data_IF_703615255766
#
_entry.id   IF_703615255766
#
_cell.length_a   1.000
_cell.length_b   1.000
_cell.length_c   1.000
_cell.angle_alpha   90.00
_cell.angle_beta   90.00
_cell.angle_gamma   90.00
#
_symmetry.space_group_name_H-M   'P 1'
#
loop_
_entity.id
_entity.type
_entity.pdbx_description
1 polymer ?
#
# COMPACT_ATOMS: atom_id res chain seq x y z
N UNK A 1 4.80 -2.06 13.93
CA UNK A 1 6.06 -2.05 13.27
C UNK A 1 5.71 -2.57 12.12
N UNK A 2 7.03 -2.14 11.18
CA UNK A 2 6.81 -2.90 9.72
C UNK A 2 6.53 -4.26 9.54
N UNK A 3 6.48 -4.67 8.45
CA UNK A 3 6.23 -6.23 7.79
C UNK A 3 7.88 -6.68 7.63
N UNK A 4 8.24 -7.76 8.12
CA UNK A 4 9.40 -8.30 7.65
C UNK A 4 10.17 -8.12 6.17
N UNK A 5 11.49 -8.37 6.02
CA UNK A 5 11.75 -7.99 4.53
C UNK A 5 11.83 -8.93 3.55
N UNK A 6 11.27 -10.16 3.99
CA UNK A 6 10.53 -10.93 2.77
C UNK A 6 9.09 -10.54 2.36
N UNK A 7 8.69 -9.67 3.04
CA UNK A 7 7.32 -9.48 3.32
C UNK A 7 7.14 -8.10 2.28
N UNK A 8 8.08 -7.64 2.40
CA UNK A 8 8.14 -6.00 1.62
C UNK A 8 8.95 -6.46 -0.15
N UNK A 9 9.51 -7.47 0.15
CA UNK A 9 9.96 -8.15 -1.02
C UNK A 9 8.90 -8.74 -1.59
N UNK A 10 8.64 -9.58 -1.56
CA UNK A 10 6.98 -9.67 -2.45
C UNK A 10 5.89 -8.99 -2.74
N UNK A 11 6.01 -7.43 -1.59
CA UNK A 11 4.92 -7.12 -2.22
C UNK A 11 5.71 -6.19 -3.59
N UNK A 12 7.06 -5.98 -3.30
CA UNK A 12 7.37 -5.16 -4.59
C UNK A 12 7.46 -5.63 -5.17
N UNK A 13 7.63 -7.24 -5.69
CA UNK A 13 8.00 -8.29 -6.77
C UNK A 13 7.36 -8.43 -8.19
N UNK A 14 7.69 -7.67 -9.22
CA UNK A 14 7.37 -7.78 -10.08
C UNK A 14 6.10 -6.17 -10.60
N UNK A 15 6.20 -5.63 -9.30
CA UNK A 15 5.25 -3.81 -9.65
C UNK A 15 5.93 -3.66 -10.75
N UNK A 16 5.15 -2.36 -11.31
CA UNK A 16 5.44 -1.53 -12.77
C UNK A 16 6.31 -0.68 -11.72
N UNK A 17 6.01 0.29 -10.48
CA UNK A 17 6.74 1.38 -9.72
C UNK A 17 6.05 0.96 -8.82
N UNK A 18 6.94 1.66 -7.56
CA UNK A 18 7.34 0.93 -5.63
C UNK A 18 6.63 2.48 -5.56
N UNK A 19 6.25 2.57 -5.01
CA UNK A 19 5.64 4.07 -4.05
C UNK A 19 5.59 4.20 -2.71
N UNK A 20 6.61 4.87 -1.88
CA UNK A 20 7.21 5.25 -0.55
C UNK A 20 5.99 5.97 -0.11
N UNK A 21 5.08 5.70 1.12
CA UNK A 21 4.46 6.64 1.73
C UNK A 21 4.82 7.06 3.27
N UNK A 22 5.30 8.38 3.89
CA UNK A 22 6.25 8.46 4.56
C UNK A 22 6.96 7.60 5.75
N UNK A 23 7.03 7.04 6.27
CA UNK A 23 7.90 5.98 7.06
C UNK A 23 7.69 4.49 6.37
N UNK A 24 7.06 4.22 5.09
CA UNK A 24 7.16 3.53 3.94
C UNK A 24 8.79 3.23 3.09
N UNK A 25 9.49 4.87 3.62
CA UNK A 25 11.05 4.94 2.87
C UNK A 25 11.74 4.11 3.66
N UNK A 26 11.39 3.96 4.70
CA UNK A 26 12.35 3.66 5.80
C UNK A 26 12.25 2.07 5.79
N UNK A 27 10.76 1.79 5.55
CA UNK A 27 10.61 -0.10 5.50
C UNK A 27 11.51 -0.27 4.14
N UNK A 28 11.49 0.22 2.67
CA UNK A 28 11.95 -0.13 1.73
C UNK A 28 13.59 0.02 2.16
N UNK A 29 14.30 1.04 2.89
CA UNK A 29 15.39 1.01 2.84
C UNK A 29 16.04 -0.19 3.67
N UNK A 30 15.10 -0.43 4.60
CA UNK A 30 15.22 -1.41 5.42
C UNK A 30 15.36 -2.99 4.69
N UNK A 31 14.65 -2.91 3.67
CA UNK A 31 14.77 -4.19 3.75
C UNK A 31 15.66 -4.54 1.87
N UNK A 32 16.27 -3.32 1.89
CA UNK A 32 17.43 -3.07 0.59
C UNK A 32 16.36 -2.45 -1.07
N UNK A 33 15.72 -2.45 -0.77
CA UNK A 33 14.89 -1.45 -1.99
C UNK A 33 14.88 -0.18 -2.33
N UNK A 34 14.73 0.36 -2.92
CA UNK A 34 14.35 1.46 -3.62
C UNK A 34 12.62 1.42 -3.86
N UNK A 35 12.47 3.12 -4.08
CA UNK A 35 11.24 3.56 -4.71
C UNK A 35 11.19 4.59 -5.91
N UNK A 36 10.17 4.58 -6.45
CA UNK A 36 10.26 5.64 -7.80
C UNK A 36 9.47 6.92 -7.42
N UNK A 37 8.77 6.45 -6.58
CA UNK A 37 7.93 7.70 -5.96
C UNK A 37 7.80 7.83 -4.13
N UNK A 38 7.90 8.78 -3.99
CA UNK A 38 7.74 9.23 -2.34
C UNK A 38 6.70 10.10 -2.38
N UNK A 39 5.77 10.17 -1.12
CA UNK A 39 5.09 10.77 -1.36
C UNK A 39 4.73 10.94 0.52
N UNK A 40 4.88 12.48 0.70
CA UNK A 40 4.15 12.60 2.67
C UNK A 40 4.79 13.88 2.91
N UNK A 41 5.00 13.71 4.18
CA UNK A 41 5.51 15.12 4.52
C UNK A 41 6.87 15.29 4.86
N UNK A 42 7.49 13.98 5.64
CA UNK A 42 8.65 13.04 6.69
C UNK A 42 8.67 13.12 8.05
N UNK A 43 7.41 13.58 8.23
CA UNK A 43 7.41 14.48 9.66
C UNK A 43 8.06 13.01 10.60
N UNK A 44 6.68 11.94 10.51
CA UNK A 44 7.25 10.79 10.61
C UNK A 44 8.29 9.61 10.56
N UNK A 45 8.98 10.17 9.53
CA UNK A 45 9.72 9.17 8.60
C UNK A 45 11.43 10.05 9.84
N UNK A 46 12.05 8.53 9.36
CA UNK A 46 13.69 8.67 10.34
C UNK A 46 14.39 9.78 9.86
N UNK A 47 15.54 10.43 10.30
CA UNK A 47 16.28 11.36 9.98
C UNK A 47 16.91 10.70 9.06
N UNK A 48 17.00 9.64 8.76
CA UNK A 48 18.18 9.34 7.64
C UNK A 48 16.90 9.10 6.07
N UNK A 49 16.09 8.77 6.19
CA UNK A 49 14.51 9.03 5.11
C UNK A 49 14.73 10.37 4.78
N UNK A 50 14.33 11.31 5.65
CA UNK A 50 14.65 12.83 5.36
C UNK A 50 15.53 13.03 5.09
N UNK A 51 17.14 12.40 4.88
CA UNK A 51 18.11 13.21 4.47
C UNK A 51 17.50 12.70 2.78
N UNK A 52 17.29 11.43 2.69
CA UNK A 52 17.24 10.75 0.72
C UNK A 52 16.40 11.60 0.62
N UNK A 53 15.28 12.11 1.15
CA UNK A 53 13.77 12.87 0.43
C UNK A 53 14.43 14.21 0.08
N UNK A 54 15.74 15.00 1.01
CA UNK A 54 16.24 16.39 0.97
C UNK A 54 16.86 16.14 -0.24
N UNK A 55 17.64 14.67 -0.17
CA UNK A 55 18.82 14.90 -1.42
C UNK A 55 18.32 14.74 -2.94
N UNK A 56 16.88 13.78 -2.99
CA UNK A 56 16.27 13.59 -4.21
C UNK A 56 15.89 14.76 -4.82
N UNK A 57 15.21 15.66 -3.76
CA UNK A 57 14.63 17.09 -4.06
C UNK A 57 15.46 18.00 -4.32
N UNK A 58 17.39 18.07 -3.70
CA UNK A 58 18.34 18.79 -4.49
C UNK A 58 18.58 18.51 -5.49
N UNK A 59 18.65 17.32 -5.97
CA UNK A 59 18.94 16.81 -7.10
C UNK A 59 17.83 17.06 -8.69
N UNK A 60 16.40 17.14 -8.09
CA UNK A 60 15.63 17.38 -9.31
C UNK A 60 15.60 19.05 -9.84
N UNK A 61 16.17 19.60 -8.02
CA UNK A 61 16.30 21.20 -8.58
C UNK A 61 17.43 21.40 -9.26
N UNK A 62 18.92 20.84 -9.64
CA UNK A 62 19.54 21.06 -10.26
C UNK A 62 19.83 20.37 -11.53
N UNK A 63 18.40 19.25 -11.84
CA UNK A 63 18.34 19.03 -13.22
C UNK A 63 19.41 17.66 -13.27
N UNK A 64 19.58 17.07 -12.24
CA UNK A 64 19.84 16.04 -11.87
C UNK A 64 19.22 15.11 -11.97
N UNK A 65 19.72 13.31 -12.38
CA UNK A 65 19.18 12.58 -12.20
C UNK A 65 19.03 12.15 -10.35
N UNK A 66 17.36 12.27 -10.06
CA UNK A 66 17.13 11.69 -8.51
C UNK A 66 16.84 10.69 -8.31
N UNK A 67 16.83 10.10 -7.46
CA UNK A 67 16.64 8.60 -7.26
C UNK A 67 15.61 8.30 -7.09
N UNK A 68 14.90 8.90 -6.64
CA UNK A 68 12.85 9.00 -6.67
C UNK A 68 12.24 10.32 -6.87
N UNK A 69 11.03 10.09 -7.27
CA UNK A 69 10.82 11.64 -7.45
C UNK A 69 9.98 11.30 -5.96
N UNK A 70 9.41 13.20 -5.59
CA UNK A 70 9.25 13.23 -4.31
C UNK A 70 8.12 14.32 -4.66
N UNK A 71 6.69 13.60 -4.15
CA UNK A 71 5.44 14.86 -4.04
C UNK A 71 5.16 14.86 -2.59
N UNK A 72 5.84 16.14 -2.08
CA UNK A 72 5.96 16.35 -0.41
C UNK A 72 4.27 17.46 -0.45
N UNK A 73 3.79 16.65 0.95
CA UNK A 73 2.31 17.26 1.10
C UNK A 73 2.30 18.69 2.68
N UNK A 74 1.78 18.88 2.64
CA UNK A 74 1.39 20.41 3.17
C UNK A 74 1.03 19.39 4.97
N UNK A 75 1.73 19.77 6.00
CA UNK A 75 1.29 18.83 7.21
C UNK A 75 0.02 19.82 7.58
N UNK A 76 -0.48 20.52 7.41
CA UNK A 76 -2.07 20.95 7.78
C UNK A 76 -3.23 20.90 6.31
N UNK A 77 -3.23 19.54 5.71
CA UNK A 77 -3.96 19.32 4.83
C UNK A 77 -5.19 18.40 5.56
N UNK A 78 -6.30 18.43 4.37
CA UNK A 78 -7.62 18.38 4.84
C UNK A 78 -7.42 16.18 4.95
N UNK A 79 -6.55 15.70 4.25
CA UNK A 79 -6.64 14.50 3.79
C UNK A 79 -5.36 13.80 4.53
N UNK A 80 -5.63 12.39 4.39
CA UNK A 80 -3.77 11.35 5.07
C UNK A 80 -3.28 11.41 3.57
N UNK A 81 -1.90 11.02 4.23
CA UNK A 81 -0.75 10.53 3.53
C UNK A 81 -0.89 9.48 1.92
N UNK A 82 -1.89 8.96 2.77
CA UNK A 82 -2.75 7.13 2.09
C UNK A 82 -3.64 8.06 0.91
N UNK A 83 -4.26 8.93 1.24
CA UNK A 83 -5.29 9.78 0.18
C UNK A 83 -4.61 10.17 -0.68
N UNK A 84 -3.59 11.08 -0.35
CA UNK A 84 -2.95 11.71 -1.48
C UNK A 84 -2.53 11.28 -2.22
N UNK A 85 -1.95 10.07 -1.63
CA UNK A 85 -0.69 9.06 -2.63
C UNK A 85 -1.72 8.36 -3.31
N UNK A 86 -2.50 7.47 -2.91
CA UNK A 86 -3.52 6.97 -3.97
C UNK A 86 -4.06 8.02 -5.06
N UNK A 87 -3.81 9.21 -4.50
CA UNK A 87 -4.31 10.10 -5.79
C UNK A 87 -3.78 10.31 -6.72
N UNK A 88 -2.70 10.49 -6.55
CA UNK A 88 -1.18 10.72 -7.45
C UNK A 88 -1.19 9.48 -7.73
N UNK A 89 -1.38 8.63 -7.18
CA UNK A 89 -0.54 7.18 -8.11
C UNK A 89 -2.05 7.45 -9.36
N UNK A 90 -3.39 7.19 -8.94
CA UNK A 90 -3.96 7.24 -9.94
C UNK A 90 -4.30 8.44 -11.28
N UNK A 91 -3.26 9.52 -10.71
CA UNK A 91 -3.09 10.63 -11.79
C UNK A 91 -1.90 10.02 -12.79
N UNK A 92 -1.00 9.31 -12.26
CA UNK A 92 0.32 8.66 -12.71
C UNK A 92 0.19 7.44 -13.57
N UNK A 93 -0.68 6.75 -13.10
CA UNK A 93 -1.17 5.43 -13.34
C UNK A 93 -2.54 4.57 -13.38
N UNK A 94 -3.05 5.62 -14.15
CA UNK A 94 -4.42 5.14 -14.27
C UNK A 94 -5.13 3.88 -14.26
N UNK A 95 -5.99 3.50 -13.87
CA UNK A 95 -6.20 1.88 -13.55
C UNK A 95 -5.57 0.75 -12.98
N UNK A 96 -4.40 1.38 -12.64
CA UNK A 96 -3.19 0.32 -12.12
C UNK A 96 -3.96 -0.77 -11.05
N UNK A 97 -3.82 -1.65 -10.90
CA UNK A 97 -3.93 -2.52 -9.72
C UNK A 97 -2.32 -1.96 -8.22
N UNK A 98 -3.20 -2.17 -7.36
CA UNK A 98 -2.23 -1.77 -5.83
C UNK A 98 -2.16 -3.28 -5.45
N UNK A 99 -0.58 -3.02 -4.65
CA UNK A 99 -0.24 -4.35 -3.65
C UNK A 99 0.07 -3.33 -2.73
N UNK A 100 -0.22 -3.56 -1.89
CA UNK A 100 -0.40 -2.59 -0.29
C UNK A 100 0.88 -3.47 0.64
N UNK A 101 1.93 -2.85 1.05
CA UNK A 101 1.97 -3.90 2.66
C UNK A 101 2.27 -2.66 3.69
N UNK A 102 2.68 -3.31 4.45
CA UNK A 102 3.09 -2.39 6.21
C UNK A 102 1.60 -1.50 6.53
N UNK A 103 0.53 -2.25 6.48
CA UNK A 103 -0.57 -1.95 6.76
C UNK A 103 -1.15 -2.45 8.11
N UNK A 104 -0.34 -3.31 8.43
CA UNK A 104 -0.81 -3.73 10.30
C UNK A 104 0.33 -3.04 10.92
N UNK A 105 -0.39 -3.04 11.93
CA UNK A 105 0.06 -1.70 13.28
C UNK A 105 -0.77 -0.45 13.53
N UNK A 106 -0.03 -0.03 14.75
CA UNK A 106 -0.62 1.20 14.96
C UNK A 106 -1.75 1.11 15.66
N UNK A 107 -2.99 1.70 15.73
CA UNK A 107 -4.15 1.78 16.67
C UNK A 107 -5.01 1.56 15.83
N UNK A 108 -6.38 0.85 16.43
CA UNK A 108 -7.14 0.16 15.35
C UNK A 108 -8.30 1.00 14.77
N UNK A 109 -8.24 2.51 15.02
CA UNK A 109 -8.93 3.49 13.99
C UNK A 109 -7.67 3.63 12.77
N UNK A 110 -6.74 3.59 13.22
CA UNK A 110 -5.54 4.23 11.79
C UNK A 110 -5.93 2.90 10.74
N UNK A 111 -6.25 1.67 11.36
CA UNK A 111 -6.36 0.46 10.63
C UNK A 111 -7.28 0.42 9.49
N UNK A 112 -8.41 0.99 10.26
CA UNK A 112 -10.04 0.79 9.72
C UNK A 112 -9.96 1.85 9.02
N UNK A 113 -9.04 3.24 9.08
CA UNK A 113 -8.58 4.22 8.09
C UNK A 113 -8.40 4.01 6.69
N UNK A 114 -7.29 3.36 6.93
CA UNK A 114 -6.41 2.64 6.10
C UNK A 114 -7.03 2.05 5.34
N UNK A 115 -7.81 1.07 5.79
CA UNK A 115 -8.68 -0.14 4.83
C UNK A 115 -9.84 0.52 4.41
N UNK A 116 -10.55 1.46 4.69
CA UNK A 116 -11.59 2.62 4.23
C UNK A 116 -10.84 3.07 2.97
N UNK A 117 -9.73 3.89 3.16
CA UNK A 117 -9.20 4.07 2.03
C UNK A 117 -9.06 3.52 0.46
N UNK A 118 -8.60 2.40 1.17
CA UNK A 118 -8.21 0.88 0.15
C UNK A 118 -9.27 0.70 -0.46
N UNK A 119 -10.61 0.61 0.28
CA UNK A 119 -11.81 0.68 -0.80
C UNK A 119 -12.10 1.65 -1.24
N UNK A 120 -11.86 2.64 -1.69
CA UNK A 120 -12.35 3.36 -2.83
C UNK A 120 -11.20 3.34 -3.67
N UNK A 121 -10.41 2.46 -3.91
CA UNK A 121 -9.59 2.88 -4.48
C UNK A 121 -10.51 2.23 -6.34
N UNK A 122 -10.30 2.38 -7.16
CA UNK A 122 -11.54 1.45 -8.32
C UNK A 122 -10.57 0.99 -8.97
N UNK A 123 -9.14 0.35 -8.97
CA UNK A 123 -8.79 -0.60 -9.22
C UNK A 123 -8.50 -2.26 -8.68
N UNK A 124 -8.04 -3.09 -9.27
CA UNK A 124 -7.77 -4.06 -8.03
C UNK A 124 -6.86 -3.80 -6.60
N UNK A 125 -6.84 -4.44 -5.45
CA UNK A 125 -6.29 -3.82 -4.21
C UNK A 125 -6.34 -5.57 -4.04
N UNK A 126 -4.60 -5.50 -3.38
CA UNK A 126 -3.75 -6.62 -3.10
C UNK A 126 -3.16 -6.27 -1.54
N UNK A 127 -3.29 -7.04 -0.75
CA UNK A 127 -2.44 -6.58 0.31
C UNK A 127 -1.78 -8.06 0.94
N UNK A 128 -0.14 -7.66 1.47
CA UNK A 128 0.43 -8.84 1.75
C UNK A 128 1.16 -8.44 3.31
N UNK A 129 1.16 -8.41 4.15
CA UNK A 129 1.58 -8.73 5.73
C UNK A 129 2.14 -10.11 5.82
N UNK A 130 2.89 -10.03 7.43
CA UNK A 130 3.80 -11.17 7.31
C UNK A 130 3.01 -12.48 8.05
N UNK A 131 1.36 -12.27 8.73
CA UNK A 131 1.00 -13.12 9.00
C UNK A 131 -0.70 -13.29 8.13
N UNK A 132 -0.62 -12.49 7.16
CA UNK A 132 -1.85 -12.23 6.21
C UNK A 132 -1.74 -12.15 4.86
N UNK A 133 -2.75 -12.49 4.20
CA UNK A 133 -2.52 -11.69 2.22
C UNK A 133 -3.96 -11.41 1.89
N UNK A 134 -4.38 -10.24 1.54
CA UNK A 134 -5.88 -10.76 0.78
C UNK A 134 -5.82 -9.36 -0.26
N UNK A 135 -7.30 -9.36 -0.47
CA UNK A 135 -7.49 -8.22 -1.49
C UNK A 135 -9.05 -7.58 -1.61
N UNK A 136 -9.31 -6.80 -1.90
CA UNK A 136 -10.16 -5.88 -1.84
C UNK A 136 -11.36 -6.37 -3.24
N UNK A 137 -12.23 -6.82 -3.39
CA UNK A 137 -13.25 -7.07 -4.18
C UNK A 137 -14.38 -5.71 -4.15
N UNK A 138 -14.70 -5.68 -5.48
CA UNK A 138 -15.97 -4.94 -5.79
C UNK A 138 -16.65 -5.86 -6.51
N UNK A 139 -18.45 -5.04 -6.53
CA UNK A 139 -18.86 -5.61 -7.76
C UNK A 139 -18.24 -6.44 -9.06
N UNK A 140 -18.69 -7.74 -9.36
CA UNK A 140 -18.08 -7.79 -10.28
C UNK A 140 -16.81 -8.71 -10.35
N UNK A 141 -15.97 -8.07 -9.37
CA UNK A 141 -14.94 -8.80 -9.21
C UNK A 141 -14.07 -10.03 -9.07
N UNK A 142 -13.67 -10.86 -9.05
CA UNK A 142 -13.49 -12.16 -8.62
C UNK A 142 -11.94 -12.60 -7.79
N UNK A 143 -11.10 -13.38 -7.29
CA UNK A 143 -9.86 -13.46 -6.69
C UNK A 143 -9.90 -14.96 -6.54
N UNK A 144 -8.86 -15.48 -7.22
CA UNK A 144 -8.64 -16.96 -6.78
C UNK A 144 -7.34 -17.19 -5.98
N UNK A 145 -7.12 -17.77 -4.92
CA UNK A 145 -6.63 -17.94 -4.22
C UNK A 145 -5.73 -19.53 -3.79
N UNK A 146 -4.58 -19.72 -4.49
CA UNK A 146 -3.47 -20.68 -4.63
C UNK A 146 -2.78 -21.19 -3.49
N UNK A 147 -3.03 -22.43 -3.19
CA UNK A 147 -1.54 -22.40 -2.15
C UNK A 147 -1.85 -22.71 -0.75
N UNK A 148 -3.66 -22.32 -0.88
CA UNK A 148 -3.84 -22.16 0.43
C UNK A 148 -4.49 -23.14 1.11
N UNK A 149 -4.73 -24.07 1.10
CA UNK A 149 -5.56 -25.29 1.40
C UNK A 149 -4.50 -25.93 3.25
N UNK A 150 -5.70 -26.23 3.58
CA UNK A 150 -5.64 -25.90 5.35
C UNK A 150 -5.70 -24.38 6.02
N UNK A 151 -5.67 -23.48 5.34
CA UNK A 151 -5.25 -21.84 5.95
C UNK A 151 -6.65 -21.62 6.27
N UNK A 152 -6.65 -20.58 7.63
CA UNK A 152 -8.12 -19.84 7.42
C UNK A 152 -8.23 -18.61 6.46
N UNK A 153 -9.47 -18.80 6.31
CA UNK A 153 -10.24 -17.88 5.49
C UNK A 153 -10.80 -16.83 6.23
N UNK A 154 -11.19 -15.55 5.79
CA UNK A 154 -12.18 -14.49 6.18
C UNK A 154 -12.65 -14.04 5.30
N UNK A 155 -14.01 -13.90 5.34
CA UNK A 155 -14.60 -12.69 4.68
C UNK A 155 -14.98 -11.82 5.77
N UNK A 156 -14.73 -10.44 5.22
CA UNK A 156 -15.24 -9.12 6.01
C UNK A 156 -16.10 -8.16 4.83
N UNK A 157 -17.78 -7.96 5.04
CA UNK A 157 -18.22 -7.36 4.44
C UNK A 157 -17.47 -5.74 4.68
N UNK A 158 -17.32 -4.76 4.09
CA UNK A 158 -16.83 -3.42 4.07
C UNK A 158 -18.31 -2.37 3.36
N UNK A 159 -19.49 -3.04 2.83
CA UNK A 159 -20.65 -2.28 2.49
C UNK A 159 -21.81 -2.69 3.34
N UNK A 160 -23.04 -1.86 4.09
CA UNK A 160 -23.98 -2.58 4.81
C UNK A 160 -24.51 -4.33 3.98
N UNK A 161 -24.49 -4.49 2.84
CA UNK A 161 -24.79 -6.04 1.74
C UNK A 161 -23.86 -5.90 1.11
N UNK A 162 -23.40 -7.34 0.85
CA UNK A 162 -22.53 -8.23 -0.18
C UNK A 162 -22.77 -9.30 -0.01
N UNK A 163 -22.75 -9.59 -1.68
CA UNK A 163 -23.33 -10.63 -1.78
C UNK A 163 -22.28 -11.74 -2.29
N UNK A 164 -21.99 -12.80 -2.08
CA UNK A 164 -20.82 -13.77 -2.61
C UNK A 164 -20.84 -14.78 -2.84
N UNK A 165 -20.41 -14.96 -3.89
CA UNK A 165 -19.91 -16.47 -4.46
C UNK A 165 -18.82 -17.59 -4.05
N UNK A 166 -18.29 -18.53 -3.47
CA UNK A 166 -16.94 -19.12 -3.14
C UNK A 166 -17.17 -20.28 -3.51
N UNK A 167 -16.20 -21.22 -3.75
CA UNK A 167 -16.15 -22.47 -3.87
C UNK A 167 -14.82 -22.97 -3.06
N UNK A 168 -14.71 -24.02 -2.91
CA UNK A 168 -13.23 -25.06 -2.52
C UNK A 168 -13.05 -24.35 -0.90
N UNK A 169 -14.00 -23.82 -0.21
CA UNK A 169 -14.04 -23.53 1.46
C UNK A 169 -14.46 -25.03 1.84
N UNK A 170 -14.15 -25.26 3.32
CA UNK A 170 -14.85 -25.86 3.89
C UNK A 170 -16.21 -26.18 4.21
N UNK A 171 -17.01 -24.95 4.39
CA UNK A 171 -18.00 -24.61 4.54
C UNK A 171 -18.04 -23.01 3.29
N UNK A 172 -19.32 -23.94 2.40
CA UNK A 172 -19.61 -22.70 1.08
C UNK A 172 -20.74 -21.89 1.71
N UNK A 173 -20.41 -20.87 1.41
CA UNK A 173 -22.28 -19.93 1.99
C UNK A 173 -23.04 -20.17 0.27
N UNK A 174 -24.05 -20.28 0.91
CA UNK A 174 -25.34 -20.68 0.14
C UNK A 174 -26.06 -19.14 -0.60
#
# INVERSE_FOLDING_TARGET
APSSVGTIERAAEGCLAVVAIDRGLDALAHAGLGCDLFCGDVDSASEAAAARVRSAEDAARRGDAAPFEVVRYNPHKDDTDLGLALAEVARRWPGSALRATCLAGGSPDHALAVMGRLATWDGKVCFVEDGFSGCILKDGMSCSIEGAHGRRFSFVPLSPVATVSEAGMRWELD
#
